data_IF_413304109230
#
_entry.id   IF_413304109230
#
_cell.length_a   1.000
_cell.length_b   1.000
_cell.length_c   1.000
_cell.angle_alpha   90.00
_cell.angle_beta   90.00
_cell.angle_gamma   90.00
#
_symmetry.space_group_name_H-M   'P 1'
#
loop_
_entity.id
_entity.type
_entity.pdbx_description
1 polymer ?
#
# COMPACT_ATOMS: atom_id res chain seq x y z
N UNK A 1 -12.24 3.92 2.35
CA UNK A 1 -12.24 3.37 3.78
C UNK A 1 -11.61 2.44 4.19
N UNK A 2 -11.07 1.09 3.35
CA UNK A 2 -10.32 0.18 3.86
C UNK A 2 -9.03 0.38 5.00
N UNK A 3 -8.21 1.02 3.37
CA UNK A 3 -6.67 1.35 3.95
C UNK A 3 -7.02 2.56 5.50
N UNK A 4 -7.60 3.37 5.43
CA UNK A 4 -7.88 4.95 6.15
C UNK A 4 -8.30 4.16 7.58
N UNK A 5 -9.28 3.29 7.38
CA UNK A 5 -9.49 2.58 8.75
C UNK A 5 -8.16 1.39 9.57
N UNK A 6 -7.43 1.23 8.76
CA UNK A 6 -6.52 0.50 9.19
C UNK A 6 -5.32 1.09 9.61
N UNK A 7 -5.15 2.40 9.24
CA UNK A 7 -4.08 3.41 9.37
C UNK A 7 -4.61 3.75 10.81
N UNK A 8 -5.76 4.45 11.19
CA UNK A 8 -6.77 5.11 12.31
C UNK A 8 -6.53 3.58 13.44
N UNK A 9 -6.34 2.55 12.83
CA UNK A 9 -6.10 1.25 13.99
C UNK A 9 -5.05 1.19 14.41
N UNK A 10 -3.89 1.50 13.50
CA UNK A 10 -2.52 1.70 14.11
C UNK A 10 -2.34 2.85 14.92
N UNK A 11 -2.83 3.90 13.87
CA UNK A 11 -2.31 5.47 15.16
C UNK A 11 -2.88 5.27 16.58
N UNK A 12 -4.05 4.14 16.60
CA UNK A 12 -4.59 4.30 18.14
C UNK A 12 -3.87 3.54 18.53
N UNK A 13 -3.69 2.15 17.59
CA UNK A 13 -2.48 1.31 18.75
C UNK A 13 -0.74 1.83 19.30
N UNK A 14 -0.63 3.05 18.48
CA UNK A 14 0.66 3.47 18.62
C UNK A 14 0.74 4.36 20.03
N UNK A 15 -0.95 4.57 20.41
CA UNK A 15 -0.32 5.32 22.17
C UNK A 15 -0.10 4.20 23.34
N UNK A 16 -0.46 3.25 22.39
CA UNK A 16 -0.50 1.91 23.43
C UNK A 16 0.91 0.86 23.22
N UNK A 17 1.96 0.79 22.22
CA UNK A 17 2.59 -0.27 21.76
C UNK A 17 3.97 1.06 21.23
N UNK A 18 3.94 2.24 21.16
CA UNK A 18 4.54 3.00 20.69
C UNK A 18 5.82 2.61 19.66
N UNK A 19 5.72 1.55 19.17
CA UNK A 19 6.65 0.84 18.32
C UNK A 19 5.99 0.00 17.13
N UNK A 20 6.13 -0.13 16.10
CA UNK A 20 5.78 -1.38 15.41
C UNK A 20 6.04 -2.95 15.85
N UNK A 21 7.23 -3.13 16.08
CA UNK A 21 7.79 -4.00 16.83
C UNK A 21 7.13 -4.51 17.80
N UNK A 22 6.74 -3.68 18.70
CA UNK A 22 5.85 -4.16 19.69
C UNK A 22 4.37 -4.45 19.69
N UNK A 23 3.63 -3.69 18.45
CA UNK A 23 2.85 -4.67 17.98
C UNK A 23 2.66 -6.01 17.19
N UNK A 24 3.80 -6.21 16.50
CA UNK A 24 3.87 -7.23 16.00
C UNK A 24 4.20 -8.64 16.83
N UNK A 25 5.23 -7.97 17.69
CA UNK A 25 5.68 -9.09 19.31
C UNK A 25 4.61 -9.08 20.24
N UNK A 26 2.90 -8.70 20.37
CA UNK A 26 2.30 -8.78 20.79
C UNK A 26 1.68 -9.89 20.51
N UNK A 27 1.06 -9.85 18.81
CA UNK A 27 0.31 -10.80 17.93
C UNK A 27 0.99 -12.56 17.92
N UNK A 28 2.41 -12.47 17.93
CA UNK A 28 3.11 -13.58 17.85
C UNK A 28 2.73 -14.21 19.20
N UNK A 29 3.17 -13.48 20.35
CA UNK A 29 3.19 -14.18 21.66
C UNK A 29 1.89 -14.65 22.02
N UNK A 30 0.59 -14.12 20.97
CA UNK A 30 -0.62 -14.62 21.23
C UNK A 30 -1.35 -15.48 20.26
N UNK A 31 -0.35 -16.07 19.01
CA UNK A 31 -0.69 -16.61 18.20
C UNK A 31 -1.68 -15.87 17.01
N UNK A 32 -1.85 -14.53 17.16
CA UNK A 32 -3.02 -13.70 16.51
C UNK A 32 -2.76 -13.28 15.00
N UNK A 33 -1.49 -13.22 14.76
CA UNK A 33 -1.06 -12.71 13.35
C UNK A 33 -1.49 -12.40 12.48
N UNK A 34 -2.33 -13.58 11.84
CA UNK A 34 -3.21 -13.41 10.71
C UNK A 34 -4.82 -13.60 10.84
N UNK A 35 -5.20 -13.29 12.31
CA UNK A 35 -6.44 -12.62 12.73
C UNK A 35 -6.80 -11.48 12.28
N UNK A 36 -8.48 -11.72 11.84
CA UNK A 36 -9.04 -10.24 11.24
C UNK A 36 -8.81 -8.83 11.99
N UNK A 37 -8.89 -9.27 13.23
CA UNK A 37 -8.39 -7.83 13.68
C UNK A 37 -6.93 -7.55 14.96
N UNK A 38 -6.07 -8.37 14.41
CA UNK A 38 -4.57 -8.33 13.99
C UNK A 38 -4.28 -6.93 13.74
N UNK A 39 -3.34 -6.12 14.54
CA UNK A 39 -3.02 -5.26 14.30
C UNK A 39 -1.53 -5.59 13.26
N UNK A 40 -1.28 -6.86 13.51
CA UNK A 40 -0.13 -6.80 12.40
C UNK A 40 -0.42 -7.43 11.16
N UNK A 41 -1.81 -7.91 11.12
CA UNK A 41 -2.51 -8.28 9.76
C UNK A 41 -2.97 -6.85 9.38
N UNK A 42 -3.28 -5.55 9.83
CA UNK A 42 -3.47 -4.55 9.31
C UNK A 42 -2.20 -3.61 8.71
N UNK A 43 -1.05 -3.89 9.58
CA UNK A 43 -0.33 -3.31 9.50
C UNK A 43 0.33 -3.90 7.93
N UNK A 44 0.88 -5.13 7.62
CA UNK A 44 0.45 -5.88 7.06
C UNK A 44 -0.47 -5.05 5.62
N UNK A 45 -1.16 -4.97 5.55
CA UNK A 45 -1.99 -4.26 4.15
C UNK A 45 -2.10 -3.14 4.39
N UNK A 46 -1.41 -2.04 5.31
CA UNK A 46 -1.23 -0.88 4.99
C UNK A 46 0.26 -0.71 4.40
N UNK A 47 1.05 -1.50 4.45
CA UNK A 47 2.35 -2.22 3.88
C UNK A 47 1.96 -2.11 2.03
N UNK A 48 1.08 -3.22 2.14
CA UNK A 48 0.55 -3.29 0.59
C UNK A 48 0.12 -2.11 0.21
N UNK A 49 -0.68 -0.76 0.91
CA UNK A 49 -0.97 0.28 0.35
C UNK A 49 0.01 1.08 0.07
N UNK A 50 0.86 1.38 0.62
CA UNK A 50 2.26 1.96 0.39
C UNK A 50 3.16 1.54 -0.84
N UNK A 51 3.54 0.28 -0.83
CA UNK A 51 4.02 -0.22 -1.97
C UNK A 51 2.94 -0.08 -3.34
N UNK A 52 1.59 -0.47 -3.77
CA UNK A 52 0.92 0.02 -4.26
C UNK A 52 0.83 1.31 -5.22
N UNK A 53 1.23 2.56 -4.26
CA UNK A 53 0.90 3.50 -4.88
C UNK A 53 2.54 3.90 -4.95
N UNK A 54 3.48 3.38 -4.87
CA UNK A 54 5.24 3.21 -5.10
C UNK A 54 5.15 2.86 -6.51
N UNK A 55 4.42 1.69 -6.95
CA UNK A 55 4.10 0.87 -8.17
C UNK A 55 3.54 1.50 -9.35
N UNK A 56 2.29 2.41 -8.54
CA UNK A 56 1.46 3.27 -9.16
C UNK A 56 2.02 4.20 -9.86
N UNK A 57 2.82 4.93 -9.00
CA UNK A 57 3.56 5.96 -9.07
C UNK A 57 5.14 5.96 -10.07
N UNK A 58 5.88 4.70 -10.18
CA UNK A 58 7.27 4.15 -10.97
C UNK A 58 6.23 3.71 -12.75
N UNK A 59 5.07 3.42 -12.50
CA UNK A 59 4.29 2.56 -13.66
C UNK A 59 4.09 4.39 -14.72
N UNK A 60 2.98 5.34 -13.52
CA UNK A 60 2.41 6.62 -14.34
C UNK A 60 3.83 7.07 -14.79
N UNK A 61 4.92 7.24 -14.34
CA UNK A 61 6.03 8.14 -14.84
C UNK A 61 7.02 7.16 -15.70
N UNK A 62 6.99 6.10 -16.08
CA UNK A 62 7.76 5.22 -17.15
C UNK A 62 7.54 5.88 -18.65
N UNK A 63 5.88 6.06 -18.89
CA UNK A 63 5.81 6.80 -20.52
C UNK A 63 5.10 7.94 -20.59
N UNK A 64 4.84 8.81 -20.94
CA UNK A 64 3.65 9.90 -20.96
C UNK A 64 2.37 9.55 -21.20
N UNK A 65 2.42 8.54 -22.82
CA UNK A 65 1.27 7.96 -23.19
C UNK A 65 0.78 7.19 -22.20
N UNK A 66 1.44 6.64 -20.85
CA UNK A 66 0.67 5.84 -19.69
C UNK A 66 -0.58 6.40 -19.39
N UNK A 67 -1.71 5.54 -19.47
CA UNK A 67 -2.68 5.67 -18.91
C UNK A 67 -2.59 5.69 -17.36
N UNK A 68 -3.66 6.71 -16.75
CA UNK A 68 -3.57 6.36 -15.19
C UNK A 68 -3.86 4.72 -14.70
N UNK A 69 -4.81 4.53 -15.68
CA UNK A 69 -5.59 2.89 -15.83
C UNK A 69 -4.81 1.93 -16.05
N UNK A 70 -3.61 2.53 -16.69
CA UNK A 70 -2.81 1.07 -16.71
C UNK A 70 -1.74 1.37 -15.83
N UNK A 71 -1.51 2.01 -15.64
CA UNK A 71 -0.84 2.18 -14.63
C UNK A 71 -0.91 1.96 -12.98
N UNK A 72 -2.24 2.05 -12.82
CA UNK A 72 -2.65 1.39 -11.59
C UNK A 72 -3.37 -0.06 -11.86
N UNK A 73 -3.31 -0.40 -12.92
CA UNK A 73 -3.75 -2.05 -13.19
C UNK A 73 -2.50 -2.91 -13.23
N UNK A 74 -1.63 -2.26 -13.41
CA UNK A 74 -0.47 -2.75 -13.12
C UNK A 74 0.30 -3.01 -11.78
N UNK A 75 0.25 -1.93 -11.24
CA UNK A 75 0.42 -1.80 -9.81
C UNK A 75 -0.12 -2.80 -9.02
N UNK A 76 -1.71 -2.59 -9.36
CA UNK A 76 -2.44 -3.99 -8.90
C UNK A 76 -1.83 -5.43 -8.62
N UNK A 77 -1.85 -5.55 -9.85
CA UNK A 77 -1.72 -7.01 -10.47
C UNK A 77 -0.05 -7.34 -9.82
N UNK A 78 0.96 -6.71 -9.46
CA UNK A 78 1.96 -6.82 -8.33
C UNK A 78 1.75 -7.06 -7.25
N UNK A 79 1.11 -5.97 -6.67
CA UNK A 79 0.75 -5.88 -5.15
C UNK A 79 0.02 -6.32 -5.10
N UNK A 80 -1.55 -6.36 -5.38
CA UNK A 80 -2.46 -6.69 -4.57
C UNK A 80 -2.86 -8.67 -4.67
N UNK A 81 -2.91 -8.17 -6.14
CA UNK A 81 -3.69 -9.11 -6.47
C UNK A 81 -3.42 -10.69 -6.07
N UNK A 82 -1.91 -11.22 -5.56
CA UNK A 82 -1.59 -12.18 -5.56
C UNK A 82 -2.68 -12.34 -3.45
N UNK A 83 -3.15 -11.51 -3.10
CA UNK A 83 -3.76 -11.76 -2.12
C UNK A 83 -4.89 -11.33 -2.00
N UNK A 84 -5.63 -10.95 -3.10
CA UNK A 84 -6.66 -11.12 -3.13
C UNK A 84 -7.95 -12.22 -3.28
N UNK A 85 -9.16 -12.52 -3.29
CA UNK A 85 -9.94 -13.39 -3.59
C UNK A 85 -10.39 -12.81 -5.01
N UNK A 86 -10.82 -13.62 -5.60
CA UNK A 86 -11.33 -13.74 -7.28
C UNK A 86 -12.54 -12.51 -7.20
N UNK A 87 -13.24 -12.74 -6.24
CA UNK A 87 -14.42 -11.49 -6.01
C UNK A 87 -13.50 -10.20 -5.90
N UNK A 88 -12.50 -10.30 -4.94
CA UNK A 88 -12.02 -8.62 -4.53
C UNK A 88 -11.18 -8.19 -6.05
N UNK A 89 -10.78 -9.21 -6.96
CA UNK A 89 -9.98 -8.80 -8.25
C UNK A 89 -10.91 -8.58 -9.16
N UNK A 90 -11.67 -8.96 -9.01
CA UNK A 90 -12.96 -8.55 -10.30
C UNK A 90 -13.40 -7.13 -10.11
N UNK A 91 -13.86 -6.86 -8.61
CA UNK A 91 -14.55 -5.36 -8.53
C UNK A 91 -12.98 -4.23 -8.06
N UNK A 92 -12.07 -4.90 -8.29
CA UNK A 92 -11.07 -3.96 -8.47
C UNK A 92 -10.83 -3.30 -9.99
N UNK A 93 -11.09 -4.33 -10.85
CA UNK A 93 -10.82 -4.68 -12.01
C UNK A 93 -11.94 -3.59 -12.88
N UNK A 94 -13.33 -3.94 -12.43
CA UNK A 94 -14.18 -3.01 -12.44
C UNK A 94 -14.45 -1.02 -12.45
N UNK A 95 -13.35 -1.48 -10.92
CA UNK A 95 -13.17 -0.19 -10.85
C UNK A 95 -11.89 0.76 -11.40
N UNK A 96 -10.87 0.02 -11.90
CA UNK A 96 -10.20 0.78 -12.83
C UNK A 96 -10.87 1.47 -14.12
N UNK A 97 -12.03 1.06 -14.62
CA UNK A 97 -12.72 1.80 -15.37
C UNK A 97 -13.41 3.36 -14.89
N UNK A 98 -13.26 3.41 -13.62
CA UNK A 98 -14.11 5.23 -13.09
C UNK A 98 -12.71 5.71 -12.57
N UNK A 99 -11.25 5.25 -13.33
CA UNK A 99 -9.98 6.32 -12.83
C UNK A 99 -10.53 7.49 -13.46
N UNK A 100 -9.62 8.42 -13.14
CA UNK A 100 -9.41 9.78 -13.87
C UNK A 100 -8.79 9.81 -15.35
N UNK A 101 -8.79 10.42 -15.69
CA UNK A 101 -7.90 10.61 -16.83
C UNK A 101 -6.50 11.51 -15.98
N UNK A 102 -5.22 11.65 -16.62
CA UNK A 102 -4.15 12.15 -16.26
C UNK A 102 -4.27 13.44 -15.70
N UNK A 103 -4.84 14.37 -17.01
CA UNK A 103 -5.34 15.95 -16.60
C UNK A 103 -5.89 16.22 -15.48
N UNK A 104 -7.03 15.55 -14.97
CA UNK A 104 -7.92 15.17 -14.08
C UNK A 104 -7.16 14.82 -12.86
N UNK A 105 -6.91 14.36 -12.84
CA UNK A 105 -5.78 13.78 -11.80
C UNK A 105 -4.78 14.66 -11.18
N UNK A 106 -4.00 15.36 -12.11
CA UNK A 106 -2.71 15.98 -11.78
C UNK A 106 -4.18 17.71 -11.07
N UNK A 107 -4.88 17.92 -12.09
CA UNK A 107 -5.95 18.73 -11.48
C UNK A 107 -6.42 18.95 -9.97
N UNK A 108 -6.90 17.42 -9.97
CA UNK A 108 -7.58 17.51 -8.22
C UNK A 108 -5.84 17.30 -7.40
N UNK A 109 -5.03 17.55 -7.82
CA UNK A 109 -3.55 16.87 -7.06
C UNK A 109 -2.95 18.33 -6.47
N UNK A 110 -3.83 19.61 -7.99
CA UNK A 110 -3.16 21.08 -7.74
C UNK A 110 -2.05 21.35 -8.14
N UNK A 111 -1.09 20.25 -9.11
CA UNK A 111 0.04 19.92 -9.73
C UNK A 111 -0.07 19.94 -10.98
N UNK A 112 1.24 20.41 -11.70
CA UNK A 112 1.81 20.45 -12.70
C UNK A 112 2.39 18.62 -13.03
N UNK A 113 2.50 18.42 -14.42
CA UNK A 113 3.36 16.85 -14.46
C UNK A 113 4.52 17.13 -14.08
N UNK A 114 5.46 18.90 -14.01
CA UNK A 114 6.74 18.72 -13.63
C UNK A 114 6.66 18.28 -11.79
N UNK A 115 5.72 19.31 -11.33
CA UNK A 115 5.76 19.06 -9.89
C UNK A 115 5.09 17.38 -9.52
N UNK A 116 4.15 17.57 -10.23
CA UNK A 116 3.73 15.86 -10.07
C UNK A 116 4.84 15.05 -9.74
N UNK A 117 5.40 14.61 -11.27
CA UNK A 117 6.82 14.17 -11.23
C UNK A 117 7.82 14.30 -9.99
N UNK A 118 8.24 15.48 -9.59
CA UNK A 118 9.30 15.46 -8.33
C UNK A 118 8.33 14.81 -7.03
N UNK A 119 7.62 15.44 -6.45
CA UNK A 119 6.59 14.54 -5.29
C UNK A 119 6.45 13.14 -5.27
N UNK A 120 6.32 12.65 -6.35
CA UNK A 120 6.07 11.25 -6.78
C UNK A 120 7.26 10.75 -6.66
N UNK A 121 8.76 10.89 -7.13
CA UNK A 121 9.83 10.33 -7.42
C UNK A 121 10.46 10.56 -5.93
N UNK A 122 10.05 11.49 -4.84
CA UNK A 122 10.34 11.93 -3.33
C UNK A 122 9.77 10.56 -2.76
N UNK A 123 8.17 10.56 -3.12
CA UNK A 123 7.43 9.28 -2.44
C UNK A 123 8.24 7.77 -2.76
N UNK A 124 8.69 7.76 -4.23
CA UNK A 124 9.14 6.35 -4.75
C UNK A 124 10.32 6.13 -3.80
N UNK A 125 11.38 7.32 -3.56
CA UNK A 125 12.71 7.07 -3.22
C UNK A 125 12.44 7.15 -1.39
N UNK A 126 11.54 7.69 -1.55
CA UNK A 126 11.13 7.48 0.59
C UNK A 126 10.63 6.36 1.21
N UNK A 127 9.69 5.59 0.19
CA UNK A 127 8.70 4.57 0.80
C UNK A 127 9.94 3.34 1.00
N UNK A 128 10.41 3.39 0.22
CA UNK A 128 11.46 1.98 -0.29
C UNK A 128 11.98 1.61 0.95
N UNK A 129 12.89 2.30 1.46
CA UNK A 129 13.32 1.80 2.51
C UNK A 129 12.65 1.64 4.18
N UNK A 130 11.35 2.23 4.06
CA UNK A 130 10.05 2.27 5.54
C UNK A 130 9.57 0.64 4.76
N UNK A 131 9.58 0.04 3.55
CA UNK A 131 8.80 -0.84 3.24
C UNK A 131 9.60 -2.31 3.77
N UNK A 132 11.08 -2.11 2.82
CA UNK A 132 11.96 -2.85 3.93
C UNK A 132 11.94 -2.77 4.93
N UNK A 133 12.23 -2.00 5.98
CA UNK A 133 11.99 -1.76 7.24
C UNK A 133 10.67 -2.77 7.75
N UNK A 134 9.37 -2.68 7.49
CA UNK A 134 8.57 -3.03 8.21
C UNK A 134 8.58 -4.80 7.38
N UNK A 135 8.92 -4.90 5.70
CA UNK A 135 9.26 -6.59 5.86
C UNK A 135 10.30 -7.34 6.67
N UNK A 136 11.25 -6.49 7.20
CA UNK A 136 12.07 -6.74 7.68
C UNK A 136 11.91 -7.37 9.31
N UNK A 137 10.26 -6.76 9.69
CA UNK A 137 10.36 -6.85 10.89
C UNK A 137 9.00 -8.09 11.21
N UNK A 138 8.70 -8.20 9.80
CA UNK A 138 7.86 -10.15 10.08
C UNK A 138 9.10 -10.95 9.81
N UNK A 139 10.22 -11.24 8.83
CA UNK A 139 10.79 -12.06 8.20
C UNK A 139 11.92 -12.83 9.41
N UNK A 140 12.09 -11.44 10.05
CA UNK A 140 13.12 -11.65 11.62
C UNK A 140 11.94 -12.17 12.62
N UNK A 141 10.96 -12.32 12.55
CA UNK A 141 10.06 -13.28 12.95
C UNK A 141 9.28 -14.48 12.75
N UNK A 142 10.08 -14.97 11.80
CA UNK A 142 9.66 -15.99 10.93
C UNK A 142 8.35 -16.12 10.23
N UNK A 143 7.93 -14.61 10.17
CA UNK A 143 6.65 -14.34 9.92
C UNK A 143 6.64 -14.84 7.74
N UNK A 144 6.24 -15.49 7.05
CA UNK A 144 5.87 -15.20 5.41
C UNK A 144 5.74 -13.95 5.24
N UNK A 145 5.37 -13.61 4.19
CA UNK A 145 4.52 -12.39 3.49
C UNK A 145 3.83 -12.40 2.43
N UNK A 146 3.51 -13.88 2.57
CA UNK A 146 2.77 -14.27 1.09
C UNK A 146 1.56 -14.04 1.66
N UNK A 147 0.63 -13.74 2.07
CA UNK A 147 -1.10 -13.88 3.05
C UNK A 147 -1.61 -12.45 3.21
#
# INVERSE_FOLDING_TARGET
MEYTSKVNDLADAAILYGTLSKVIDCDVKTDTVKSAESLTRKLRRVRQGLDLIRELFQNFLSTDDYSLKEAASTAYKQVCAPYHTWAVRTAGSAGMCALPTRDQLLLSLNETDESAEKEMRRYIKASLPVIEYIDNLYTSRGISLDW
#
